data_IF_126907311657
#
_entry.id   IF_126907311657
#
_cell.length_a   1.000
_cell.length_b   1.000
_cell.length_c   1.000
_cell.angle_alpha   90.00
_cell.angle_beta   90.00
_cell.angle_gamma   90.00
#
_symmetry.space_group_name_H-M   'P 1'
#
loop_
_entity.id
_entity.type
_entity.pdbx_description
1 polymer ?
#
# COMPACT_ATOMS: atom_id res chain seq x y z
N UNK A 1 -58.87 52.21 -15.14
CA UNK A 1 -58.75 51.16 -14.53
C UNK A 1 -57.51 50.66 -14.71
N UNK A 2 -56.35 50.44 -13.75
CA UNK A 2 -55.19 50.01 -13.25
C UNK A 2 -54.33 50.48 -14.39
N UNK A 3 -52.70 50.63 -14.47
CA UNK A 3 -51.63 50.63 -13.19
C UNK A 3 -51.55 49.01 -13.02
N UNK A 4 -50.75 48.43 -12.92
CA UNK A 4 -49.55 48.53 -13.04
C UNK A 4 -48.65 47.32 -13.93
N UNK A 5 -47.09 47.02 -13.93
CA UNK A 5 -45.73 47.87 -13.54
C UNK A 5 -44.57 47.08 -14.82
N UNK A 6 -43.51 48.06 -14.53
CA UNK A 6 -42.62 47.45 -15.16
C UNK A 6 -41.23 46.52 -14.20
N UNK A 7 -40.48 45.63 -15.39
CA UNK A 7 -39.25 45.81 -15.10
C UNK A 7 -38.62 44.80 -15.83
N UNK A 8 -37.40 45.46 -16.93
CA UNK A 8 -36.23 44.77 -17.07
C UNK A 8 -35.33 43.81 -16.63
N UNK A 9 -34.46 42.82 -16.74
CA UNK A 9 -33.26 42.08 -16.44
C UNK A 9 -33.28 41.08 -17.04
N UNK A 10 -32.50 41.13 -18.17
CA UNK A 10 -31.65 40.02 -18.98
C UNK A 10 -30.20 39.55 -18.22
N UNK A 11 -29.72 38.09 -18.41
CA UNK A 11 -28.61 37.59 -18.10
C UNK A 11 -28.66 36.68 -19.37
N UNK A 12 -27.50 36.89 -20.41
CA UNK A 12 -26.69 35.73 -20.96
C UNK A 12 -26.37 34.81 -20.33
N UNK A 13 -26.83 33.80 -20.22
CA UNK A 13 -26.27 32.09 -20.34
C UNK A 13 -24.77 32.13 -20.99
N UNK A 14 -24.32 32.44 -20.30
CA UNK A 14 -22.49 31.76 -20.34
C UNK A 14 -21.99 30.62 -19.94
N UNK A 15 -22.39 29.65 -21.15
CA UNK A 15 -22.07 28.01 -21.07
C UNK A 15 -20.42 28.40 -20.45
N UNK A 16 -20.62 27.93 -19.00
CA UNK A 16 -19.30 28.25 -18.32
C UNK A 16 -18.98 26.60 -18.58
N UNK A 17 -17.46 26.55 -18.98
CA UNK A 17 -16.84 24.78 -19.02
C UNK A 17 -17.01 24.51 -18.69
N UNK A 18 -17.75 23.12 -17.98
CA UNK A 18 -17.70 22.20 -16.63
C UNK A 18 -16.33 21.72 -17.24
N UNK A 19 -14.99 22.31 -16.80
CA UNK A 19 -13.97 21.51 -16.01
C UNK A 19 -14.28 20.85 -14.85
N UNK A 20 -15.12 20.13 -14.83
CA UNK A 20 -15.70 19.26 -13.60
C UNK A 20 -14.88 18.03 -14.70
N UNK A 21 -13.62 17.53 -14.62
CA UNK A 21 -13.21 16.09 -14.03
C UNK A 21 -14.01 15.36 -13.10
N UNK A 22 -15.00 14.73 -13.51
CA UNK A 22 -15.62 13.48 -12.77
C UNK A 22 -14.30 12.67 -12.18
N UNK A 23 -13.70 13.14 -11.17
CA UNK A 23 -13.38 12.14 -10.49
C UNK A 23 -14.09 10.76 -9.80
N UNK A 24 -14.06 10.06 -11.12
CA UNK A 24 -14.77 8.51 -10.79
C UNK A 24 -13.69 7.74 -10.11
N UNK A 25 -14.32 7.91 -8.75
CA UNK A 25 -13.63 7.35 -7.76
C UNK A 25 -14.06 5.90 -7.76
N UNK A 26 -12.70 5.33 -8.21
CA UNK A 26 -12.19 3.55 -8.51
C UNK A 26 -13.24 2.42 -7.20
N UNK A 27 -14.66 2.07 -7.24
CA UNK A 27 -14.99 1.14 -6.43
C UNK A 27 -14.15 0.40 -6.04
N UNK A 28 -14.30 0.22 -4.45
CA UNK A 28 -13.38 -0.34 -3.66
C UNK A 28 -14.47 -1.89 -3.68
N UNK A 29 -13.75 -3.21 -3.76
CA UNK A 29 -13.51 -4.76 -3.64
C UNK A 29 -14.03 -4.81 -2.24
N UNK A 30 -15.38 -4.85 -2.08
CA UNK A 30 -15.84 -6.06 -1.08
C UNK A 30 -15.07 -7.15 -0.40
N UNK A 31 -14.30 -7.31 -0.87
CA UNK A 31 -13.24 -8.94 -0.04
C UNK A 31 -12.24 -8.35 0.25
N UNK A 32 -11.32 -7.27 -0.09
CA UNK A 32 -10.15 -6.94 -0.21
C UNK A 32 -10.24 -5.35 0.70
N UNK A 33 -11.26 -4.74 0.35
CA UNK A 33 -10.68 -3.02 0.95
C UNK A 33 -9.97 -2.42 -0.02
N UNK A 34 -9.75 -3.74 -1.41
CA UNK A 34 -8.56 -2.41 -2.45
C UNK A 34 -9.75 -2.07 -3.31
N UNK A 35 -9.28 -0.57 -3.78
CA UNK A 35 -9.54 0.34 -5.02
C UNK A 35 -9.37 -0.54 -6.25
N UNK A 36 -10.80 -1.36 -7.27
CA UNK A 36 -10.89 -1.49 -8.08
C UNK A 36 -10.81 -0.70 -9.79
N UNK A 37 -9.53 -0.14 -9.95
CA UNK A 37 -8.12 0.47 -11.22
C UNK A 37 -9.17 -0.14 -12.12
N UNK A 38 -8.95 0.86 -13.21
CA UNK A 38 -8.91 0.29 -14.66
C UNK A 38 -7.49 -0.83 -15.13
N UNK A 39 -8.37 -1.96 -15.55
CA UNK A 39 -6.75 -3.00 -16.19
C UNK A 39 -5.43 -2.40 -16.56
N UNK A 40 -4.35 -2.34 -16.11
CA UNK A 40 -3.35 -1.37 -16.54
C UNK A 40 -3.04 -2.67 -18.17
N UNK A 41 -3.14 -3.59 -18.12
CA UNK A 41 -2.99 -4.14 -19.58
C UNK A 41 -3.64 -3.87 -20.62
N UNK A 42 -5.32 -3.20 -20.61
CA UNK A 42 -5.98 -3.20 -21.83
C UNK A 42 -6.78 -1.64 -21.58
N UNK A 43 -6.46 -0.87 -20.38
CA UNK A 43 -7.71 0.12 -20.12
C UNK A 43 -9.23 0.57 -19.96
N UNK A 44 -9.46 -0.66 -20.72
CA UNK A 44 -11.14 -1.08 -21.39
C UNK A 44 -11.83 -1.06 -20.09
N UNK A 45 -11.79 -1.97 -19.36
CA UNK A 45 -12.43 -2.54 -18.71
C UNK A 45 -11.26 -2.36 -17.15
N UNK A 46 -12.55 -2.65 -15.42
CA UNK A 46 -11.86 -2.42 -14.31
C UNK A 46 -11.80 -3.75 -14.19
N UNK A 47 -10.61 -3.99 -12.84
CA UNK A 47 -10.44 -4.94 -12.43
C UNK A 47 -11.33 -5.39 -11.47
N UNK A 48 -11.20 -6.84 -11.51
CA UNK A 48 -12.14 -7.68 -10.39
C UNK A 48 -11.48 -8.34 -9.79
N UNK A 49 -12.24 -8.73 -8.34
CA UNK A 49 -11.98 -9.35 -7.33
C UNK A 49 -12.50 -10.57 -7.13
N UNK A 50 -12.01 -11.54 -6.38
CA UNK A 50 -12.25 -13.61 -5.94
C UNK A 50 -11.78 -14.07 -5.82
N UNK A 51 -12.62 -14.97 -4.72
CA UNK A 51 -11.60 -16.00 -3.91
C UNK A 51 -11.35 -17.49 -5.21
N UNK A 52 -10.18 -17.89 -5.35
CA UNK A 52 -10.04 -18.99 -5.75
C UNK A 52 -10.78 -20.43 -5.13
N UNK A 53 -11.58 -20.84 -5.96
CA UNK A 53 -12.68 -21.60 -5.75
C UNK A 53 -11.85 -23.40 -5.95
N UNK A 54 -10.96 -23.86 -7.10
CA UNK A 54 -10.36 -24.54 -7.24
C UNK A 54 -9.32 -25.21 -6.20
N UNK A 55 -9.83 -26.38 -5.61
CA UNK A 55 -8.94 -27.34 -4.59
C UNK A 55 -7.71 -27.49 -5.09
N UNK A 56 -7.16 -26.54 -4.46
CA UNK A 56 -5.04 -26.64 -4.51
C UNK A 56 -4.59 -25.89 -3.69
N UNK A 57 -3.15 -25.89 -3.51
CA UNK A 57 -2.40 -24.91 -2.49
C UNK A 57 -2.95 -23.54 -2.56
N UNK A 58 -3.90 -23.39 -3.85
CA UNK A 58 -3.96 -21.73 -3.94
C UNK A 58 -5.52 -21.78 -3.32
N UNK A 59 -6.24 -22.51 -2.58
CA UNK A 59 -7.62 -22.72 -2.72
C UNK A 59 -8.04 -21.68 -1.64
N UNK A 60 -9.10 -20.60 -1.63
CA UNK A 60 -9.35 -19.46 -0.77
C UNK A 60 -9.14 -18.22 -1.25
N UNK A 61 -7.37 -18.36 -1.60
CA UNK A 61 -6.65 -16.90 -1.69
C UNK A 61 -7.27 -15.91 -2.63
N UNK A 62 -7.37 -14.82 -2.22
CA UNK A 62 -8.02 -13.39 -3.65
C UNK A 62 -6.82 -13.11 -4.56
N UNK A 63 -8.13 -12.95 -5.59
CA UNK A 63 -6.92 -13.07 -7.15
C UNK A 63 -7.69 -11.58 -7.64
N UNK A 64 -6.93 -10.93 -8.90
CA UNK A 64 -7.42 -9.70 -9.18
C UNK A 64 -7.38 -9.76 -10.46
N UNK A 65 -8.80 -9.65 -10.78
CA UNK A 65 -8.22 -10.10 -13.16
C UNK A 65 -8.48 -9.10 -13.68
N UNK A 66 -8.67 -8.51 -15.03
CA UNK A 66 -9.72 -8.00 -16.13
C UNK A 66 -10.93 -8.95 -16.29
N UNK A 67 -12.18 -8.10 -16.10
CA UNK A 67 -13.36 -8.38 -16.67
C UNK A 67 -12.91 -9.27 -17.49
N UNK A 68 -12.46 -8.48 -18.62
CA UNK A 68 -12.28 -8.81 -20.05
C UNK A 68 -11.64 -10.58 -20.20
N UNK A 69 -10.92 -11.20 -18.98
CA UNK A 69 -10.42 -11.87 -18.62
C UNK A 69 -11.37 -13.24 -18.31
N UNK A 70 -12.41 -13.57 -19.35
CA UNK A 70 -13.16 -14.62 -19.66
C UNK A 70 -13.30 -14.92 -20.78
N UNK A 71 -14.21 -15.80 -20.91
CA UNK A 71 -14.10 -16.77 -22.59
C UNK A 71 -14.56 -15.89 -23.62
N UNK A 72 -14.74 -15.09 -24.89
CA UNK A 72 -13.04 -15.41 -25.37
C UNK A 72 -12.16 -14.43 -24.44
N UNK A 73 -11.11 -15.00 -24.35
CA UNK A 73 -9.82 -14.26 -23.16
C UNK A 73 -9.40 -12.41 -24.35
N UNK A 74 -9.99 -11.82 -23.89
CA UNK A 74 -10.09 -10.48 -24.52
C UNK A 74 -8.60 -9.65 -23.59
N UNK A 75 -8.13 -10.24 -22.43
CA UNK A 75 -7.22 -9.65 -21.87
C UNK A 75 -6.70 -10.95 -20.72
N UNK A 76 -5.24 -10.61 -20.31
CA UNK A 76 -4.65 -11.90 -19.42
C UNK A 76 -4.34 -11.62 -18.58
N UNK A 77 -4.57 -9.96 -17.96
CA UNK A 77 -4.28 -9.74 -16.51
C UNK A 77 -4.60 -9.96 -15.73
N UNK A 78 -4.28 -11.02 -14.91
CA UNK A 78 -4.31 -11.57 -13.48
C UNK A 78 -3.25 -11.54 -12.35
N UNK A 79 -3.83 -11.35 -10.93
CA UNK A 79 -3.09 -11.34 -10.49
C UNK A 79 -3.42 -11.56 -8.66
N UNK A 80 -2.23 -12.42 -8.12
CA UNK A 80 -2.73 -12.42 -6.74
C UNK A 80 -2.50 -11.05 -5.86
N UNK A 81 -3.36 -11.25 -4.55
CA UNK A 81 -3.90 -9.97 -3.48
C UNK A 81 -2.24 -9.08 -3.57
N UNK A 82 -1.21 -10.06 -3.57
CA UNK A 82 0.35 -9.01 -3.32
C UNK A 82 0.89 -8.21 -4.10
N UNK A 83 0.46 -9.32 -5.32
CA UNK A 83 0.64 -8.13 -6.90
C UNK A 83 0.08 -7.20 -7.41
N UNK A 84 -1.46 -7.23 -7.20
CA UNK A 84 -2.28 -5.62 -6.71
C UNK A 84 -1.60 -5.10 -6.03
N UNK A 85 -1.66 -5.59 -4.73
CA UNK A 85 -1.32 -4.35 -3.71
C UNK A 85 -0.05 -3.74 -4.61
N UNK A 86 0.90 -4.80 -5.16
CA UNK A 86 2.27 -3.66 -5.05
C UNK A 86 1.93 -2.87 -6.43
N UNK A 87 1.21 -3.16 -7.58
CA UNK A 87 0.84 -2.57 -8.63
C UNK A 87 0.18 -1.49 -7.80
N UNK A 88 -0.67 -1.25 -7.15
CA UNK A 88 -1.67 -0.37 -6.32
C UNK A 88 -0.71 1.00 -5.78
N UNK A 89 0.34 0.44 -5.17
CA UNK A 89 1.45 1.50 -4.58
C UNK A 89 2.52 1.76 -6.24
N UNK A 90 2.45 1.42 -6.98
CA UNK A 90 3.62 1.68 -8.32
C UNK A 90 2.74 2.72 -9.32
N UNK A 91 1.50 2.27 -9.56
CA UNK A 91 0.48 3.80 -9.62
C UNK A 91 0.13 4.66 -8.78
N UNK A 92 -0.03 4.72 -7.72
CA UNK A 92 -0.17 5.77 -6.80
C UNK A 92 -1.65 6.24 -6.24
N UNK A 93 -1.99 4.81 -6.36
CA UNK A 93 -3.51 4.70 -5.57
C UNK A 93 -3.27 4.64 -4.35
N UNK A 94 -2.62 3.64 -3.72
CA UNK A 94 -2.86 3.48 -2.42
C UNK A 94 -1.29 3.95 -1.92
N UNK A 95 -1.44 5.51 -1.62
CA UNK A 95 -0.32 5.90 -0.82
C UNK A 95 0.13 5.22 0.58
N UNK A 96 0.87 4.43 1.00
CA UNK A 96 1.20 3.90 2.16
C UNK A 96 2.00 5.22 2.18
N UNK A 97 1.26 6.23 3.60
CA UNK A 97 1.56 7.16 4.71
C UNK A 97 3.16 6.72 5.09
N UNK A 98 4.20 6.86 4.80
CA UNK A 98 5.12 6.52 5.48
C UNK A 98 5.18 6.82 7.21
N UNK A 99 5.28 5.70 7.92
CA UNK A 99 4.33 5.73 9.61
C UNK A 99 5.19 6.93 9.86
N UNK A 100 4.67 7.86 10.53
CA UNK A 100 4.40 9.03 11.27
C UNK A 100 4.59 8.62 12.55
N UNK A 101 6.03 8.02 12.96
CA UNK A 101 6.86 7.33 14.32
C UNK A 101 6.27 8.25 15.35
N UNK A 102 6.04 10.00 15.13
CA UNK A 102 6.41 10.83 16.03
C UNK A 102 4.98 11.05 16.86
N UNK A 103 3.82 10.67 16.27
CA UNK A 103 2.01 11.07 16.46
C UNK A 103 1.55 10.11 17.35
N UNK A 104 2.11 8.29 17.45
CA UNK A 104 1.59 7.49 18.42
C UNK A 104 2.49 7.68 19.89
N UNK A 105 3.32 8.66 19.64
CA UNK A 105 4.13 9.02 21.19
C UNK A 105 3.69 10.53 21.44
N UNK A 106 2.43 10.88 20.95
CA UNK A 106 2.30 11.83 21.40
C UNK A 106 0.02 12.67 21.70
N UNK A 107 -0.18 11.17 21.53
CA UNK A 107 -1.72 10.67 21.80
C UNK A 107 -1.83 9.37 23.08
N UNK A 108 -0.69 9.54 23.86
CA UNK A 108 -1.01 8.51 24.79
C UNK A 108 -0.82 8.92 26.15
N UNK A 109 -0.81 9.88 26.24
CA UNK A 109 -0.54 11.09 27.64
C UNK A 109 -1.51 11.20 28.49
N UNK A 110 -2.47 11.33 28.13
CA UNK A 110 -4.04 11.46 28.29
C UNK A 110 -5.15 10.35 28.72
N UNK A 111 -5.10 9.45 28.92
CA UNK A 111 -5.83 7.99 28.71
C UNK A 111 -5.53 6.95 29.57
N UNK A 112 -5.48 7.22 31.24
CA UNK A 112 -5.47 6.64 31.88
C UNK A 112 -6.30 5.24 31.92
N UNK A 113 -6.09 3.80 31.59
CA UNK A 113 -6.24 2.26 31.98
C UNK A 113 -5.27 1.41 32.41
N UNK A 114 -4.25 1.42 33.65
CA UNK A 114 -3.65 0.66 33.99
C UNK A 114 -3.60 -1.25 33.54
N UNK A 115 -2.58 -1.89 33.24
CA UNK A 115 -2.77 -2.81 32.39
C UNK A 115 -1.91 -3.94 32.60
N UNK A 116 -1.22 -4.82 33.42
CA UNK A 116 -0.13 -5.50 33.57
C UNK A 116 0.54 -6.22 32.83
N UNK A 117 0.34 -6.25 31.53
CA UNK A 117 0.48 -6.99 30.90
C UNK A 117 1.70 -6.69 29.10
N UNK A 118 1.98 -5.00 29.19
CA UNK A 118 2.64 -4.53 28.33
C UNK A 118 4.12 -4.81 28.42
N UNK A 119 4.62 -4.82 29.94
CA UNK A 119 6.02 -4.86 30.31
C UNK A 119 6.84 -6.52 29.55
N UNK A 120 6.17 -7.57 29.52
CA UNK A 120 6.96 -8.49 28.91
C UNK A 120 7.32 -8.24 27.80
N UNK A 121 6.40 -8.10 26.71
CA UNK A 121 6.47 -8.11 24.98
C UNK A 121 7.68 -6.92 25.08
N UNK A 122 7.82 -5.82 25.32
CA UNK A 122 9.05 -4.97 25.33
C UNK A 122 10.35 -5.27 25.75
N UNK A 123 10.32 -5.79 26.66
CA UNK A 123 11.56 -6.53 27.41
C UNK A 123 12.14 -7.68 26.35
N UNK A 124 11.21 -8.37 25.66
CA UNK A 124 11.53 -9.41 24.97
C UNK A 124 11.86 -8.86 23.32
N UNK A 125 11.57 -7.50 23.07
CA UNK A 125 11.80 -6.74 21.64
C UNK A 125 13.07 -6.14 22.05
N UNK A 126 13.63 -5.41 22.97
CA UNK A 126 14.93 -4.68 23.37
C UNK A 126 15.63 -6.35 23.50
N UNK A 127 15.69 -7.41 24.01
CA UNK A 127 16.76 -8.63 23.84
C UNK A 127 16.29 -9.05 23.09
N UNK A 128 15.74 -8.99 21.81
CA UNK A 128 16.12 -9.73 21.00
C UNK A 128 16.81 -8.72 19.66
N UNK A 129 16.90 -7.42 19.86
CA UNK A 129 17.49 -6.10 19.04
C UNK A 129 18.89 -6.15 19.84
N UNK A 130 19.26 -6.52 20.86
CA UNK A 130 20.02 -6.64 21.54
C UNK A 130 21.34 -7.73 21.00
N UNK A 131 20.34 -8.90 21.24
CA UNK A 131 21.20 -10.41 20.23
C UNK A 131 21.61 -9.79 18.72
N UNK A 132 20.76 -9.54 18.10
CA UNK A 132 20.84 -9.13 16.73
C UNK A 132 22.18 -8.00 16.45
N UNK A 133 22.18 -7.11 17.12
CA UNK A 133 23.17 -6.28 17.37
C UNK A 133 24.12 -6.84 17.49
N UNK A 134 24.88 -8.18 18.42
CA UNK A 134 26.27 -8.52 18.90
C UNK A 134 26.63 -9.32 17.97
N UNK A 135 25.25 -10.32 18.02
CA UNK A 135 25.75 -11.32 16.56
C UNK A 135 26.10 -10.74 15.13
N UNK A 136 25.72 -9.09 14.82
CA UNK A 136 26.39 -8.74 13.64
C UNK A 136 27.43 -8.11 13.97
N UNK A 137 27.95 -7.47 15.08
CA UNK A 137 29.20 -6.92 15.57
C UNK A 137 30.17 -7.94 15.46
N UNK A 138 29.71 -8.92 15.69
CA UNK A 138 31.45 -10.30 16.51
C UNK A 138 31.00 -10.73 15.06
N UNK A 139 30.25 -10.76 14.19
CA UNK A 139 30.56 -11.22 12.52
C UNK A 139 31.36 -10.17 11.98
N UNK A 140 31.30 -9.00 12.02
CA UNK A 140 31.79 -8.42 11.07
C UNK A 140 33.19 -8.36 11.93
N UNK A 141 33.86 -8.20 12.94
CA UNK A 141 34.61 -8.23 13.61
C UNK A 141 35.55 -9.18 12.75
N UNK A 142 34.88 -11.09 13.32
CA UNK A 142 35.61 -12.09 12.36
C UNK A 142 35.81 -12.03 11.03
N UNK A 143 34.82 -11.25 10.28
CA UNK A 143 35.42 -11.40 8.98
C UNK A 143 36.55 -10.22 8.74
N UNK A 144 36.91 -8.97 9.68
CA UNK A 144 38.10 -8.02 9.55
C UNK A 144 38.88 -9.21 9.88
N UNK A 145 38.94 -9.73 10.78
CA UNK A 145 40.35 -9.92 11.16
C UNK A 145 40.71 -11.15 9.95
N UNK A 146 40.18 -12.11 9.71
CA UNK A 146 40.16 -13.03 8.38
C UNK A 146 40.73 -12.13 7.43
N UNK A 147 40.66 -11.42 6.87
CA UNK A 147 40.61 -10.75 5.80
C UNK A 147 42.59 -9.72 6.56
N UNK A 148 42.32 -8.92 7.31
CA UNK A 148 44.07 -8.40 8.03
C UNK A 148 44.45 -9.65 8.26
N UNK A 149 44.16 -10.40 8.86
CA UNK A 149 45.13 -11.50 9.82
C UNK A 149 45.34 -11.71 7.76
N UNK A 150 44.79 -12.40 6.83
CA UNK A 150 45.01 -13.04 5.87
C UNK A 150 46.17 -12.49 4.59
N UNK A 151 45.40 -10.99 5.01
CA UNK A 151 46.89 -10.46 3.98
C UNK A 151 47.75 -9.99 4.76
N UNK A 152 47.76 -9.78 6.28
CA UNK A 152 49.22 -10.05 7.16
C UNK A 152 50.70 -11.13 6.80
N UNK A 153 49.55 -12.40 6.89
CA UNK A 153 50.23 -13.44 6.56
C UNK A 153 50.63 -13.73 5.07
N UNK A 154 50.07 -12.99 3.95
CA UNK A 154 50.19 -13.38 2.54
C UNK A 154 51.83 -12.54 2.42
N UNK A 155 51.94 -10.78 3.01
CA UNK A 155 53.05 -10.42 2.85
C UNK A 155 53.76 -10.32 3.58
N UNK A 156 53.99 -11.33 4.50
CA UNK A 156 54.68 -11.84 5.61
C UNK A 156 55.56 -13.02 5.07
N UNK A 157 55.01 -13.93 4.02
CA UNK A 157 55.66 -15.32 3.34
C UNK A 157 55.74 -14.53 2.08
N UNK A 158 56.15 -12.90 1.76
CA UNK A 158 56.67 -12.64 0.04
C UNK A 158 57.52 -12.18 0.14
#
# INVERSE_FOLDING_TARGET
MAQYAESSGGRRSRSRVQAGRNVELDPVGELSGFPLIRCPVCGLARVVEGRTKKDTENHGRLFFKCARNAFPKLCSYYGFEKQYFQLLKDVGVVVVRPSQWAEVVNEEEEGSVDSPNGDKQKKTLEQKMDSVFWKMNVFFACVVFMFVGGVLMYCAMK
#
